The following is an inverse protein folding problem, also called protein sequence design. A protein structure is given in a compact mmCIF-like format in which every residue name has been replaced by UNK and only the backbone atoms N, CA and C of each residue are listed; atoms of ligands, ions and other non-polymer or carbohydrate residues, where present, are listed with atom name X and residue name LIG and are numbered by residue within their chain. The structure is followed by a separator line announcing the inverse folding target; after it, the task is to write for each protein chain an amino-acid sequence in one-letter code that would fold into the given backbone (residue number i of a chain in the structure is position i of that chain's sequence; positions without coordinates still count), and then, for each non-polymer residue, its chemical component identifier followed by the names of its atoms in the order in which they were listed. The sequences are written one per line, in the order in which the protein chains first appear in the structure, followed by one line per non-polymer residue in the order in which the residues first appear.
data_IF_411626771738
#
_entry.id   IF_411626771738
#
_cell.length_a   1.000
_cell.length_b   1.000
_cell.length_c   1.000
_cell.angle_alpha   90.00
_cell.angle_beta   90.00
_cell.angle_gamma   90.00
#
_symmetry.space_group_name_H-M   'P 1'
#
loop_
_entity.id
_entity.type
_entity.pdbx_description
1 polymer ?
#
# COMPACT_ATOMS: atom_id res chain seq x y z
N UNK A 1 -22.33 52.28 -21.44
CA UNK A 1 -21.11 51.00 -22.11
C UNK A 1 -20.38 50.37 -21.33
N UNK A 2 -19.47 51.16 -21.01
CA UNK A 2 -18.23 50.83 -19.82
C UNK A 2 -18.77 50.01 -19.29
N UNK A 3 -19.85 50.14 -18.40
CA UNK A 3 -20.27 49.62 -16.82
C UNK A 3 -20.32 48.06 -17.50
N UNK A 4 -21.50 47.92 -18.74
CA UNK A 4 -21.48 46.10 -19.59
C UNK A 4 -20.25 45.57 -19.80
N UNK A 5 -19.65 46.28 -20.25
CA UNK A 5 -18.05 45.35 -20.38
C UNK A 5 -17.39 45.47 -19.11
N UNK A 6 -17.09 45.47 -18.19
CA UNK A 6 -16.70 45.87 -16.85
C UNK A 6 -17.09 44.54 -16.21
N UNK A 7 -18.73 44.75 -16.38
CA UNK A 7 -19.24 43.10 -15.56
C UNK A 7 -18.73 42.20 -16.22
N UNK A 8 -18.73 42.29 -17.92
CA UNK A 8 -18.16 41.11 -18.32
C UNK A 8 -16.95 40.34 -18.40
N UNK A 9 -15.80 41.74 -18.06
CA UNK A 9 -15.11 41.05 -17.83
C UNK A 9 -14.61 40.35 -16.94
N UNK A 10 -15.26 40.90 -15.07
CA UNK A 10 -15.31 40.01 -14.30
C UNK A 10 -15.57 38.76 -14.41
N UNK A 11 -17.02 38.50 -15.32
CA UNK A 11 -17.36 37.18 -15.40
C UNK A 11 -17.15 36.08 -15.58
N UNK A 12 -16.18 36.54 -16.91
CA UNK A 12 -14.90 35.70 -17.81
C UNK A 12 -13.58 35.25 -16.65
N UNK A 13 -13.05 36.40 -15.85
CA UNK A 13 -12.08 35.84 -14.88
C UNK A 13 -12.41 34.98 -13.79
N UNK A 14 -14.11 35.46 -13.38
CA UNK A 14 -14.39 34.21 -11.84
C UNK A 14 -14.62 32.91 -13.18
N UNK A 15 -15.12 32.43 -14.15
CA UNK A 15 -14.89 31.47 -14.53
C UNK A 15 -13.58 30.52 -15.19
N UNK A 16 -12.61 31.32 -15.01
CA UNK A 16 -10.80 30.34 -15.25
C UNK A 16 -10.60 30.06 -14.16
N UNK A 17 -11.24 30.23 -12.85
CA UNK A 17 -10.99 30.45 -11.87
C UNK A 17 -10.98 29.31 -10.71
N UNK A 18 -12.23 28.27 -11.46
CA UNK A 18 -12.86 27.47 -10.83
C UNK A 18 -12.60 25.75 -11.12
N UNK A 19 -11.64 25.92 -12.25
CA UNK A 19 -11.02 24.91 -12.50
C UNK A 19 -9.59 24.31 -11.41
N UNK A 20 -9.47 24.53 -10.62
CA UNK A 20 -8.82 23.88 -9.36
C UNK A 20 -9.88 22.63 -9.48
N UNK A 21 -8.46 21.76 -9.91
CA UNK A 21 -9.37 19.90 -9.90
C UNK A 21 -9.15 19.79 -8.74
N UNK A 22 -10.75 19.38 -8.94
CA UNK A 22 -11.43 18.25 -7.40
C UNK A 22 -9.87 17.60 -7.40
N UNK A 23 -9.73 17.53 -5.82
CA UNK A 23 -8.11 16.40 -5.44
C UNK A 23 -9.11 14.94 -5.92
N UNK A 24 -8.50 14.48 -6.97
CA UNK A 24 -8.78 13.11 -7.56
C UNK A 24 -8.82 12.31 -6.07
N UNK A 25 -9.42 11.44 -5.58
CA UNK A 25 -9.58 10.55 -4.86
C UNK A 25 -8.99 8.93 -5.18
N UNK A 26 -7.51 9.21 -5.06
CA UNK A 26 -6.59 8.56 -4.83
C UNK A 26 -6.80 7.39 -3.78
N UNK A 27 -7.08 6.16 -3.82
CA UNK A 27 -7.39 5.60 -3.25
C UNK A 27 -6.85 5.50 -1.90
N UNK A 28 -7.64 4.82 -0.58
CA UNK A 28 -7.34 5.35 1.03
C UNK A 28 -5.69 4.44 0.92
N UNK A 29 -5.01 4.44 1.29
CA UNK A 29 -3.85 3.53 2.02
C UNK A 29 -4.56 3.16 2.90
N UNK A 30 -4.07 1.37 2.30
CA UNK A 30 -4.94 0.58 3.84
C UNK A 30 -3.41 0.29 4.79
N UNK A 31 -3.80 0.81 6.03
CA UNK A 31 -3.07 0.69 7.16
C UNK A 31 -3.65 -0.60 8.03
N UNK A 32 -2.62 -2.21 7.85
CA UNK A 32 -3.10 -3.30 8.47
C UNK A 32 -2.48 -3.48 9.83
N UNK A 33 -1.09 -2.28 10.17
CA UNK A 33 -0.84 -2.53 11.05
C UNK A 33 -0.12 -1.21 11.71
N UNK A 34 0.14 -1.25 13.08
CA UNK A 34 0.86 0.25 13.54
C UNK A 34 -0.23 0.94 14.32
N UNK A 35 0.28 1.90 14.69
CA UNK A 35 -0.66 2.92 15.92
C UNK A 35 -1.73 3.35 15.63
N UNK A 36 -1.88 3.41 14.42
CA UNK A 36 -3.30 3.99 14.00
C UNK A 36 -4.60 2.91 14.21
N UNK A 37 -4.46 1.99 14.11
CA UNK A 37 -5.49 0.42 13.96
C UNK A 37 -5.18 -0.29 15.00
N UNK A 38 -3.94 -0.12 15.69
CA UNK A 38 -3.53 -1.13 17.07
C UNK A 38 -3.11 -1.92 17.08
N UNK A 39 -2.92 -2.73 15.65
CA UNK A 39 -2.29 -3.88 15.36
C UNK A 39 -1.13 -4.23 15.47
N UNK A 40 -0.85 -5.06 16.59
CA UNK A 40 0.54 -4.98 16.53
C UNK A 40 0.91 -7.00 15.71
N UNK A 41 2.13 -6.62 15.53
CA UNK A 41 2.97 -7.95 14.44
C UNK A 41 2.92 -9.05 15.31
N UNK A 42 2.94 -10.06 14.85
CA UNK A 42 3.39 -11.45 15.57
C UNK A 42 4.78 -11.38 15.53
N UNK A 43 5.54 -12.48 16.44
CA UNK A 43 6.63 -12.67 16.62
C UNK A 43 7.27 -12.94 15.62
N UNK A 44 8.44 -12.22 15.09
CA UNK A 44 9.55 -12.32 13.88
C UNK A 44 8.97 -11.47 12.69
N UNK A 45 8.34 -10.46 13.01
CA UNK A 45 7.14 -9.57 12.13
C UNK A 45 7.31 -8.42 12.34
N UNK A 46 8.57 -7.55 11.67
CA UNK A 46 7.80 -6.05 12.13
C UNK A 46 6.88 -5.12 10.97
N UNK A 47 6.29 -4.31 11.44
CA UNK A 47 5.12 -3.38 10.73
C UNK A 47 6.09 -2.22 9.99
N UNK A 48 5.89 -2.46 8.59
CA UNK A 48 6.71 -1.34 7.67
C UNK A 48 5.46 -1.04 6.36
N UNK A 49 6.22 0.10 6.23
CA UNK A 49 5.24 0.90 4.45
C UNK A 49 5.32 -0.17 3.54
N UNK A 50 3.96 -0.46 2.40
CA UNK A 50 4.83 -1.11 1.55
C UNK A 50 4.21 0.16 -0.06
N UNK A 51 4.83 1.23 0.33
CA UNK A 51 4.76 2.43 -0.60
C UNK A 51 3.41 2.94 -0.69
N UNK A 52 2.50 2.94 -0.27
CA UNK A 52 0.90 3.68 0.73
C UNK A 52 0.96 3.25 1.79
N UNK A 53 0.62 2.21 1.87
CA UNK A 53 0.05 1.93 3.54
C UNK A 53 0.85 1.21 4.71
N UNK A 54 0.35 0.36 5.36
CA UNK A 54 2.00 -0.70 6.41
C UNK A 54 0.98 -2.25 6.62
N UNK A 55 1.78 -2.66 6.51
CA UNK A 55 1.65 -4.37 6.80
C UNK A 55 2.88 -5.26 7.48
N UNK A 56 2.64 -6.26 8.24
CA UNK A 56 3.61 -7.14 8.75
C UNK A 56 4.54 -7.80 7.78
N UNK A 57 5.79 -7.32 7.84
CA UNK A 57 6.75 -8.39 6.75
C UNK A 57 7.34 -9.23 8.04
N UNK A 58 8.09 -10.45 7.04
CA UNK A 58 8.84 -11.31 8.29
C UNK A 58 10.17 -10.84 8.24
N UNK A 59 10.26 -10.16 9.03
CA UNK A 59 12.21 -9.46 9.47
C UNK A 59 12.75 -9.94 9.50
N UNK A 60 12.86 -11.28 10.52
CA UNK A 60 13.75 -12.38 10.88
C UNK A 60 13.71 -13.48 9.44
N UNK A 61 13.58 -13.45 8.79
CA UNK A 61 13.49 -14.46 7.58
C UNK A 61 14.70 -13.85 6.22
N UNK A 62 16.09 -14.54 6.40
CA UNK A 62 17.10 -14.43 5.54
C UNK A 62 17.63 -15.16 4.64
N UNK A 63 17.33 -15.49 3.48
CA UNK A 63 17.56 -16.50 2.50
C UNK A 63 18.84 -17.30 2.46
N UNK A 64 18.78 -18.48 2.50
CA UNK A 64 20.00 -18.94 2.68
C UNK A 64 21.01 -19.07 1.31
N UNK A 65 21.78 -18.84 1.79
CA UNK A 65 23.32 -19.06 0.72
C UNK A 65 22.92 -19.98 -0.48
N UNK A 66 23.23 -19.72 -1.69
CA UNK A 66 22.48 -20.88 -2.84
C UNK A 66 21.11 -20.89 -3.27
N UNK A 67 20.20 -20.46 -2.50
CA UNK A 67 19.04 -20.37 -3.03
C UNK A 67 19.21 -19.56 -4.08
N UNK A 68 17.85 -19.71 -5.43
CA UNK A 68 17.51 -18.89 -6.73
C UNK A 68 17.38 -17.34 -6.11
N UNK A 69 17.35 -16.59 -7.09
CA UNK A 69 16.93 -15.41 -7.02
C UNK A 69 15.52 -15.20 -6.87
N UNK A 70 15.16 -14.26 -6.08
CA UNK A 70 13.63 -14.34 -5.44
C UNK A 70 12.84 -13.48 -6.25
N UNK A 71 12.24 -13.76 -7.21
CA UNK A 71 11.49 -12.79 -7.67
C UNK A 71 10.29 -12.95 -8.38
N UNK A 72 8.72 -12.63 -7.56
CA UNK A 72 7.62 -13.63 -7.86
C UNK A 72 6.89 -12.45 -7.94
N UNK A 73 5.53 -12.79 -8.84
CA UNK A 73 4.37 -11.18 -9.35
C UNK A 73 3.68 -11.49 -7.81
N UNK A 74 3.18 -12.53 -7.30
CA UNK A 74 2.39 -12.82 -6.41
C UNK A 74 2.93 -11.83 -4.85
N UNK A 75 1.99 -11.15 -4.33
CA UNK A 75 1.46 -10.00 -2.79
C UNK A 75 1.25 -11.65 -1.80
N UNK A 76 1.89 -11.93 -1.25
CA UNK A 76 1.62 -13.09 -0.29
C UNK A 76 1.77 -11.95 1.17
N UNK A 77 0.47 -12.55 1.79
CA UNK A 77 0.62 -11.37 3.28
C UNK A 77 1.19 -12.24 4.68
N UNK A 78 0.91 -13.01 4.09
CA UNK A 78 1.86 -14.27 5.25
C UNK A 78 3.37 -14.62 4.86
N UNK A 79 3.73 -14.33 3.53
CA UNK A 79 5.12 -14.55 3.02
C UNK A 79 4.95 -15.99 2.49
N UNK A 80 5.74 -16.11 1.79
CA UNK A 80 5.84 -17.42 0.82
C UNK A 80 6.76 -18.78 1.36
N UNK A 81 6.32 -19.95 0.62
CA UNK A 81 6.68 -21.31 1.51
C UNK A 81 8.11 -20.95 1.32
N UNK A 82 8.54 -22.22 1.80
CA UNK A 82 9.87 -22.77 2.23
C UNK A 82 10.01 -24.01 1.62
N UNK A 83 11.17 -24.71 0.58
CA UNK A 83 11.35 -25.68 0.30
C UNK A 83 12.17 -26.63 1.32
N UNK A 84 12.47 -27.60 1.14
CA UNK A 84 13.53 -28.47 1.74
C UNK A 84 14.58 -27.47 2.72
N UNK A 85 15.29 -27.18 1.44
CA UNK A 85 16.70 -26.44 2.06
C UNK A 85 16.28 -25.02 2.43
N UNK A 86 15.16 -25.02 2.68
CA UNK A 86 14.35 -23.23 3.27
C UNK A 86 14.62 -21.89 2.20
N UNK A 87 14.96 -22.21 0.97
CA UNK A 87 14.49 -21.18 -0.38
C UNK A 87 12.96 -20.88 -0.33
N UNK A 88 12.80 -19.68 -0.72
CA UNK A 88 11.62 -19.28 -1.04
C UNK A 88 11.24 -19.81 -2.23
N UNK A 89 9.85 -20.40 -2.27
CA UNK A 89 9.14 -20.33 -3.54
C UNK A 89 8.19 -19.35 -3.50
N UNK A 90 7.50 -19.13 -5.01
CA UNK A 90 6.74 -18.36 -5.33
C UNK A 90 5.21 -18.30 -5.06
N UNK A 91 4.83 -19.72 -4.06
CA UNK A 91 3.84 -20.09 -3.38
C UNK A 91 3.27 -19.40 -2.04
N UNK A 92 3.13 -19.06 -1.37
CA UNK A 92 2.08 -18.56 -0.85
C UNK A 92 1.86 -19.24 0.71
N UNK A 93 2.30 -19.15 1.57
CA UNK A 93 1.98 -19.75 3.00
C UNK A 93 1.26 -19.40 3.86
N UNK A 94 -0.26 -19.95 3.81
CA UNK A 94 -1.41 -19.35 4.30
C UNK A 94 -1.15 -20.85 5.88
N UNK A 95 -0.48 -21.47 5.96
CA UNK A 95 -0.12 -22.60 7.11
C UNK A 95 -0.93 -21.57 8.69
N UNK A 96 -0.29 -20.67 8.56
CA UNK A 96 -0.63 -19.67 10.03
C UNK A 96 -1.89 -19.09 10.11
N UNK A 97 -2.74 -19.00 8.73
CA UNK A 97 -3.80 -18.43 8.52
C UNK A 97 -5.19 -19.36 9.38
N UNK A 98 -6.13 -18.60 10.92
CA UNK A 98 -6.30 -19.79 11.49
C UNK A 98 -7.50 -19.22 11.00
N UNK A 99 -8.60 -19.65 10.31
CA UNK A 99 -10.11 -19.29 10.24
C UNK A 99 -11.29 -20.22 11.22
N UNK A 100 -11.91 -19.43 11.77
CA UNK A 100 -12.62 -19.98 12.47
C UNK A 100 -12.40 -20.77 13.87
N UNK A 101 -13.10 -20.51 14.88
CA UNK A 101 -12.76 -20.62 15.86
C UNK A 101 -14.33 -20.86 16.41
#
# INVERSE_FOLDING_TARGET
MATKLLLVGIALLGFLCQSSGRPQRRGSCLLLCGDFNKVTCPSGYTCKSNGCGSECFNTSFVQPQGCPLFDCDSHCPLGFKRDQHGCQSCECDYSALQVGK
#
